data_IF_882544073435
#
_entry.id   IF_882544073435
#
_cell.length_a   1.000
_cell.length_b   1.000
_cell.length_c   1.000
_cell.angle_alpha   90.00
_cell.angle_beta   90.00
_cell.angle_gamma   90.00
#
_symmetry.space_group_name_H-M   'P 1'
#
loop_
_entity.id
_entity.type
_entity.pdbx_description
1 polymer ?
#
# COMPACT_ATOMS: atom_id res chain seq x y z
N UNK A 1 -50.38 -5.37 95.82
CA UNK A 1 -48.88 -5.04 96.94
C UNK A 1 -47.87 -4.44 96.33
N UNK A 2 -47.71 -2.68 96.80
CA UNK A 2 -46.98 -1.86 96.69
C UNK A 2 -45.19 -2.46 96.34
N UNK A 3 -44.26 -2.07 95.07
CA UNK A 3 -43.23 -1.08 95.74
C UNK A 3 -42.19 -0.72 94.39
N UNK A 4 -42.11 0.15 93.70
CA UNK A 4 -40.92 1.32 92.88
C UNK A 4 -39.49 0.36 92.92
N UNK A 5 -38.86 0.63 92.09
CA UNK A 5 -37.88 1.50 91.68
C UNK A 5 -36.20 1.15 91.58
N UNK A 6 -35.82 1.40 90.31
CA UNK A 6 -34.26 2.08 89.40
C UNK A 6 -33.43 1.43 90.19
N UNK A 7 -32.46 1.39 88.79
CA UNK A 7 -30.37 1.86 88.88
C UNK A 7 -29.66 1.09 89.23
N UNK A 8 -28.21 1.10 88.44
CA UNK A 8 -27.47 1.57 87.80
C UNK A 8 -26.77 0.41 86.85
N UNK A 9 -26.15 0.71 85.88
CA UNK A 9 -24.32 1.35 85.64
C UNK A 9 -23.56 0.06 85.68
N UNK A 10 -23.40 -0.27 83.95
CA UNK A 10 -21.65 -1.16 83.79
C UNK A 10 -20.78 -1.63 84.06
N UNK A 11 -20.35 -2.73 83.36
CA UNK A 11 -18.55 -2.94 83.25
C UNK A 11 -18.80 -4.76 83.15
N UNK A 12 -17.99 -5.30 82.30
CA UNK A 12 -16.50 -6.54 82.59
C UNK A 12 -17.50 -7.66 82.20
N UNK A 13 -17.84 -8.27 81.20
CA UNK A 13 -17.96 -9.70 80.72
C UNK A 13 -17.03 -9.42 78.98
N UNK A 14 -15.51 -10.02 78.84
CA UNK A 14 -15.45 -10.44 77.85
C UNK A 14 -13.74 -10.51 77.35
N UNK A 15 -13.45 -10.82 78.70
CA UNK A 15 -13.00 -12.53 78.58
C UNK A 15 -12.18 -12.86 77.66
N UNK A 16 -11.00 -13.37 77.72
CA UNK A 16 -10.21 -14.18 77.06
C UNK A 16 -10.11 -14.57 75.44
N UNK A 17 -9.44 -13.40 74.82
CA UNK A 17 -8.85 -14.28 73.75
C UNK A 17 -6.98 -13.47 73.94
N UNK A 18 -6.71 -13.77 74.91
CA UNK A 18 -5.13 -13.29 75.54
C UNK A 18 -4.32 -14.41 74.79
N UNK A 19 -4.53 -14.88 73.78
CA UNK A 19 -2.88 -15.78 72.86
C UNK A 19 -3.16 -15.49 71.70
N UNK A 20 -2.49 -14.20 70.98
CA UNK A 20 -2.06 -14.46 69.40
C UNK A 20 -1.59 -12.90 69.67
N UNK A 21 -1.71 -12.11 69.93
CA UNK A 21 -0.94 -10.75 70.03
C UNK A 21 0.57 -10.37 70.44
N UNK A 22 1.45 -11.60 69.93
CA UNK A 22 2.31 -11.79 69.93
C UNK A 22 3.58 -11.68 68.61
N UNK A 23 4.20 -11.19 68.17
CA UNK A 23 5.03 -10.75 67.28
C UNK A 23 3.95 -10.81 65.66
N UNK A 24 2.93 -9.95 65.18
CA UNK A 24 3.35 -9.03 64.10
C UNK A 24 3.81 -7.57 64.17
N UNK A 25 5.26 -8.13 63.83
CA UNK A 25 6.04 -7.32 63.44
C UNK A 25 5.38 -6.86 61.86
N UNK A 26 5.29 -5.20 61.86
CA UNK A 26 4.94 -5.06 60.40
C UNK A 26 6.44 -5.08 59.89
N UNK A 27 6.24 -6.48 59.02
CA UNK A 27 7.25 -6.28 58.17
C UNK A 27 6.91 -5.18 56.51
N UNK A 28 7.10 -4.40 57.20
CA UNK A 28 7.58 -2.75 56.46
C UNK A 28 8.34 -3.87 55.31
N UNK A 29 7.48 -4.52 54.18
CA UNK A 29 8.55 -4.33 52.88
C UNK A 29 9.27 -3.22 53.12
N UNK A 30 10.53 -2.36 53.48
CA UNK A 30 11.10 -1.89 52.69
C UNK A 30 11.32 -2.38 51.35
N UNK A 31 10.31 -1.64 50.50
CA UNK A 31 11.18 -1.61 48.97
C UNK A 31 11.91 -0.61 48.80
N UNK A 32 13.15 -1.17 48.75
CA UNK A 32 14.16 -0.73 48.30
C UNK A 32 13.71 0.37 47.16
N UNK A 33 13.67 1.16 47.55
CA UNK A 33 13.83 2.25 46.04
C UNK A 33 15.27 2.43 45.43
N UNK A 34 15.19 1.07 45.02
CA UNK A 34 16.60 0.66 44.03
C UNK A 34 16.13 1.90 42.88
N UNK A 35 16.98 3.23 42.62
CA UNK A 35 16.93 3.55 41.77
C UNK A 35 17.33 2.93 40.15
N UNK A 36 15.83 2.45 39.86
CA UNK A 36 15.83 1.76 38.14
C UNK A 36 16.81 3.24 37.82
N UNK A 37 17.69 3.35 37.48
CA UNK A 37 18.03 3.36 36.17
C UNK A 37 16.97 3.31 34.50
N UNK A 38 15.93 4.57 35.09
CA UNK A 38 15.15 4.16 33.79
C UNK A 38 15.75 3.86 32.55
N UNK A 39 15.93 3.19 32.23
CA UNK A 39 16.46 3.20 30.46
C UNK A 39 15.53 3.46 29.76
N UNK A 40 15.98 4.76 29.20
CA UNK A 40 14.71 4.62 28.58
C UNK A 40 15.05 4.91 26.83
N UNK A 41 14.34 4.08 26.28
CA UNK A 41 14.37 3.84 24.58
C UNK A 41 13.50 4.49 23.78
N UNK A 42 13.75 5.13 22.71
CA UNK A 42 13.01 5.18 21.55
C UNK A 42 12.17 4.64 20.63
N UNK A 43 11.36 4.73 19.86
CA UNK A 43 11.00 3.65 18.81
C UNK A 43 11.85 3.34 18.16
N UNK A 44 12.93 4.66 17.70
CA UNK A 44 13.77 4.19 16.82
C UNK A 44 14.94 3.34 17.30
N UNK A 45 15.47 3.72 18.53
CA UNK A 45 16.35 2.89 19.17
C UNK A 45 15.85 1.25 19.61
N UNK A 46 14.16 0.79 19.50
CA UNK A 46 13.98 -0.34 19.78
C UNK A 46 13.64 -1.14 18.80
N UNK A 47 14.89 -2.01 18.54
CA UNK A 47 15.52 -2.95 17.69
C UNK A 47 15.44 -4.33 18.41
N UNK A 48 14.47 -5.05 18.85
CA UNK A 48 14.44 -6.70 19.62
C UNK A 48 15.32 -7.77 18.71
N UNK A 49 16.02 -8.62 18.68
CA UNK A 49 16.62 -9.69 18.72
C UNK A 49 15.57 -10.77 19.24
N UNK A 50 15.04 -11.13 17.66
CA UNK A 50 13.80 -12.29 18.06
C UNK A 50 13.95 -13.60 18.76
N UNK A 51 13.71 -14.02 19.69
CA UNK A 51 13.74 -15.37 20.42
C UNK A 51 12.96 -16.66 19.80
N UNK A 52 12.62 -16.36 18.76
CA UNK A 52 11.20 -17.18 18.56
C UNK A 52 12.14 -17.99 17.26
N UNK A 53 11.72 -19.37 17.36
CA UNK A 53 12.18 -20.52 16.71
C UNK A 53 11.46 -21.02 15.26
N UNK A 54 11.61 -20.61 14.46
CA UNK A 54 10.34 -21.12 13.50
C UNK A 54 11.19 -20.58 12.15
N UNK A 55 10.54 -21.94 11.27
CA UNK A 55 11.14 -22.50 9.85
C UNK A 55 11.08 -21.14 9.16
N UNK A 56 12.42 -20.77 8.19
CA UNK A 56 12.40 -19.71 7.43
C UNK A 56 13.40 -20.39 5.74
N UNK A 57 12.37 -19.06 5.37
CA UNK A 57 12.72 -19.89 3.75
C UNK A 57 13.15 -18.32 3.01
N UNK A 58 14.71 -18.65 2.69
CA UNK A 58 15.11 -17.45 1.54
C UNK A 58 14.70 -17.75 0.25
N UNK A 59 13.64 -17.07 -0.33
CA UNK A 59 13.27 -16.89 -1.64
C UNK A 59 13.86 -15.78 -2.53
N UNK A 60 14.64 -15.91 -2.87
CA UNK A 60 15.73 -15.14 -3.66
C UNK A 60 15.25 -14.65 -5.30
N UNK A 61 14.62 -15.95 -5.42
CA UNK A 61 14.04 -15.30 -6.94
C UNK A 61 12.43 -16.07 -6.69
N UNK A 62 11.64 -15.53 -7.73
CA UNK A 62 10.37 -16.17 -7.85
C UNK A 62 9.76 -17.20 -8.62
N UNK A 63 9.07 -18.24 -8.17
CA UNK A 63 8.74 -19.41 -8.20
C UNK A 63 8.15 -19.52 -9.50
N UNK A 64 7.70 -18.33 -10.27
CA UNK A 64 6.98 -18.17 -11.73
C UNK A 64 7.82 -16.96 -11.86
N UNK A 65 7.92 -17.54 -13.46
CA UNK A 65 7.81 -15.62 -13.75
C UNK A 65 7.17 -14.43 -14.28
N UNK A 66 7.38 -13.56 -13.29
CA UNK A 66 6.39 -12.60 -12.90
C UNK A 66 6.44 -11.06 -13.94
N UNK A 67 5.72 -10.33 -14.10
CA UNK A 67 5.21 -8.67 -14.23
C UNK A 67 5.83 -7.52 -12.96
N UNK A 68 6.65 -6.77 -13.19
CA UNK A 68 6.43 -5.73 -12.21
C UNK A 68 5.11 -4.74 -13.34
N UNK A 69 4.04 -4.91 -12.41
CA UNK A 69 2.92 -3.68 -13.10
C UNK A 69 3.37 -1.92 -12.72
N UNK A 70 4.51 -2.15 -12.15
CA UNK A 70 4.09 -0.44 -11.35
C UNK A 70 5.89 -0.93 -11.08
N UNK A 71 6.87 0.07 -11.72
CA UNK A 71 7.75 0.61 -11.94
C UNK A 71 7.98 2.18 -12.15
N UNK A 72 9.12 3.06 -12.03
CA UNK A 72 8.72 4.44 -12.11
C UNK A 72 10.65 4.73 -12.77
N UNK A 73 10.68 4.57 -13.86
CA UNK A 73 12.23 5.24 -14.69
C UNK A 73 11.85 6.45 -15.27
N UNK A 74 12.35 7.25 -14.66
CA UNK A 74 12.21 8.59 -15.19
C UNK A 74 13.14 9.08 -16.43
N UNK A 75 13.33 9.30 -17.70
CA UNK A 75 14.09 9.52 -18.97
C UNK A 75 15.65 8.73 -18.69
N UNK A 76 15.10 7.31 -18.69
CA UNK A 76 16.43 6.11 -18.58
C UNK A 76 17.18 5.93 -19.73
N UNK A 77 18.69 6.02 -19.20
CA UNK A 77 19.85 5.80 -19.91
C UNK A 77 19.69 4.93 -20.74
N UNK A 78 20.28 4.18 -22.02
CA UNK A 78 20.75 3.39 -22.65
C UNK A 78 21.29 1.93 -21.19
N UNK A 79 22.30 2.18 -20.54
CA UNK A 79 23.17 1.89 -19.60
C UNK A 79 22.36 1.29 -18.27
N UNK A 80 21.41 2.49 -18.02
CA UNK A 80 20.41 1.86 -17.36
C UNK A 80 19.46 0.84 -17.47
N UNK A 81 19.08 1.05 -18.48
CA UNK A 81 18.27 -0.26 -19.31
C UNK A 81 18.97 -1.66 -19.10
N UNK A 82 20.19 -1.51 -19.45
CA UNK A 82 20.95 -2.60 -19.93
C UNK A 82 21.30 -3.29 -17.84
N UNK A 83 21.09 -2.47 -17.34
CA UNK A 83 21.18 -2.61 -15.62
C UNK A 83 20.10 -3.47 -15.36
N UNK A 84 19.00 -2.82 -15.29
CA UNK A 84 17.22 -3.42 -15.26
C UNK A 84 17.63 -4.30 -15.78
N UNK A 85 17.53 -4.95 -17.07
CA UNK A 85 17.71 -6.59 -17.39
C UNK A 85 18.47 -7.41 -16.44
N UNK A 86 19.61 -6.68 -15.83
CA UNK A 86 20.34 -7.82 -15.25
C UNK A 86 19.46 -8.00 -14.48
N UNK A 87 19.38 -7.03 -13.53
CA UNK A 87 18.76 -7.48 -12.35
C UNK A 87 17.35 -7.95 -12.42
N UNK A 88 16.44 -7.94 -13.30
CA UNK A 88 15.00 -8.24 -13.48
C UNK A 88 15.47 -9.82 -13.84
N UNK A 89 16.65 -10.21 -14.52
CA UNK A 89 17.02 -11.68 -15.27
C UNK A 89 17.49 -12.34 -13.62
N UNK A 90 18.02 -11.62 -12.50
CA UNK A 90 18.50 -12.36 -11.46
C UNK A 90 16.83 -12.88 -10.32
N UNK A 91 16.26 -12.30 -10.65
CA UNK A 91 15.14 -12.60 -9.90
C UNK A 91 13.48 -12.87 -10.67
N UNK A 92 13.65 -13.21 -12.23
CA UNK A 92 12.69 -13.67 -12.72
C UNK A 92 11.53 -12.89 -12.96
N UNK A 93 11.98 -11.52 -12.99
CA UNK A 93 11.23 -10.77 -13.59
C UNK A 93 11.41 -10.66 -15.31
N UNK A 94 10.04 -11.13 -16.19
CA UNK A 94 10.51 -11.29 -17.41
C UNK A 94 9.87 -10.19 -18.41
N UNK A 95 8.86 -8.93 -17.29
CA UNK A 95 8.27 -7.68 -18.23
C UNK A 95 8.13 -6.83 -17.05
N UNK A 96 8.82 -5.60 -17.05
CA UNK A 96 8.74 -4.44 -16.14
C UNK A 96 7.79 -3.44 -16.97
N UNK A 97 6.62 -2.86 -16.06
CA UNK A 97 5.78 -1.89 -16.96
C UNK A 97 6.31 -0.61 -16.34
N UNK A 98 7.28 0.55 -17.38
CA UNK A 98 7.50 2.26 -16.44
C UNK A 98 6.60 2.86 -16.59
N UNK A 99 5.69 3.12 -15.79
CA UNK A 99 4.58 3.77 -15.72
C UNK A 99 4.98 5.65 -15.63
N UNK A 100 6.44 5.88 -16.30
CA UNK A 100 7.12 7.35 -16.22
C UNK A 100 7.42 7.63 -17.52
N UNK A 101 6.49 7.38 -18.57
CA UNK A 101 6.83 7.50 -19.75
C UNK A 101 7.15 8.76 -20.34
N UNK A 102 6.38 9.70 -19.63
CA UNK A 102 5.63 11.06 -20.87
C UNK A 102 4.52 11.11 -21.01
N UNK A 103 5.18 11.97 -22.33
CA UNK A 103 4.02 12.07 -23.41
C UNK A 103 4.95 12.65 -24.77
N UNK A 104 4.23 12.70 -25.75
CA UNK A 104 5.21 13.51 -26.95
C UNK A 104 6.11 12.59 -27.42
N UNK A 105 7.80 13.83 -26.96
CA UNK A 105 8.60 13.13 -27.84
C UNK A 105 9.32 12.97 -26.62
N UNK A 106 9.09 13.12 -25.46
CA UNK A 106 9.37 12.05 -23.91
C UNK A 106 9.06 11.03 -24.22
N UNK A 107 7.97 10.71 -24.76
CA UNK A 107 7.24 9.33 -24.31
C UNK A 107 8.35 8.36 -25.94
N UNK A 108 7.99 9.13 -26.71
CA UNK A 108 9.03 8.69 -28.08
C UNK A 108 10.34 8.28 -27.17
N UNK A 109 11.27 8.83 -26.92
CA UNK A 109 12.49 8.69 -26.61
C UNK A 109 12.81 7.74 -25.26
N UNK A 110 11.43 7.69 -24.20
CA UNK A 110 11.44 6.71 -23.44
C UNK A 110 11.29 5.30 -23.86
N UNK A 111 10.36 5.06 -24.95
CA UNK A 111 9.86 3.77 -25.65
C UNK A 111 11.12 3.50 -26.72
N UNK A 112 11.61 4.25 -26.92
CA UNK A 112 13.26 3.82 -27.87
C UNK A 112 14.38 3.32 -27.19
N UNK A 113 14.66 4.03 -26.17
CA UNK A 113 15.73 3.55 -24.97
C UNK A 113 15.28 2.06 -23.98
N UNK A 114 14.28 1.75 -24.19
CA UNK A 114 13.58 0.88 -23.30
C UNK A 114 13.10 -0.12 -24.58
N UNK A 115 11.66 -0.23 -24.73
CA UNK A 115 10.98 -1.61 -25.84
C UNK A 115 12.63 -1.60 -27.10
N UNK A 116 12.73 -0.50 -27.87
CA UNK A 116 13.45 -0.06 -28.83
C UNK A 116 15.03 -0.84 -28.96
N UNK A 117 15.29 -1.12 -27.30
CA UNK A 117 16.53 -2.44 -27.19
C UNK A 117 16.46 -3.49 -26.61
N UNK A 118 15.37 -3.56 -25.71
CA UNK A 118 14.68 -4.87 -25.32
C UNK A 118 13.36 -5.14 -25.54
N UNK A 119 12.77 -5.32 -27.06
CA UNK A 119 11.22 -5.67 -27.05
C UNK A 119 9.95 -5.88 -26.62
N UNK A 120 10.66 -7.05 -25.52
CA UNK A 120 9.37 -7.72 -24.89
C UNK A 120 9.59 -7.73 -23.53
N UNK A 121 10.75 -6.76 -23.13
CA UNK A 121 10.71 -6.85 -21.93
C UNK A 121 10.22 -5.55 -20.99
N UNK A 122 9.65 -4.88 -21.84
CA UNK A 122 9.40 -3.38 -21.17
C UNK A 122 7.96 -2.95 -21.79
N UNK A 123 7.16 -2.45 -21.02
CA UNK A 123 6.12 -1.93 -21.06
C UNK A 123 6.55 -0.23 -20.95
N UNK A 124 5.53 0.39 -21.61
CA UNK A 124 5.48 1.71 -20.99
C UNK A 124 4.53 2.51 -21.17
N UNK A 125 3.77 3.44 -19.99
CA UNK A 125 2.56 3.93 -19.44
C UNK A 125 2.91 5.41 -20.55
N UNK A 126 2.22 6.30 -20.94
CA UNK A 126 1.63 7.30 -21.31
C UNK A 126 1.57 8.36 -20.00
N UNK A 127 1.82 9.05 -19.76
CA UNK A 127 1.31 10.34 -18.83
C UNK A 127 0.37 11.38 -18.85
N UNK A 128 -0.63 12.15 -18.38
CA UNK A 128 -1.23 12.94 -18.58
C UNK A 128 -0.47 14.53 -18.62
N UNK A 129 -0.79 15.35 -19.32
CA UNK A 129 0.10 16.62 -19.73
C UNK A 129 -1.46 17.78 -19.28
N UNK A 130 -1.30 18.55 -17.71
CA UNK A 130 -2.26 19.35 -17.73
C UNK A 130 -2.02 20.89 -18.13
N UNK A 131 -0.65 21.07 -18.71
CA UNK A 131 -0.03 22.64 -18.80
C UNK A 131 -1.63 23.26 -19.55
N UNK A 132 -2.01 22.64 -20.14
CA UNK A 132 -3.18 23.50 -21.17
C UNK A 132 -4.61 23.00 -20.52
N UNK A 133 -4.73 22.71 -19.15
CA UNK A 133 -6.18 22.55 -18.59
C UNK A 133 -7.31 23.60 -18.87
N UNK A 134 -6.39 25.31 -18.62
CA UNK A 134 -7.79 25.87 -18.39
C UNK A 134 -8.29 26.67 -20.00
N UNK A 135 -7.59 25.93 -20.98
CA UNK A 135 -8.18 26.34 -22.17
C UNK A 135 -9.69 25.26 -22.64
N UNK A 136 -10.35 25.60 -23.22
CA UNK A 136 -11.78 25.29 -23.85
C UNK A 136 -11.86 24.35 -24.41
N UNK A 137 -11.11 23.58 -25.01
CA UNK A 137 -11.01 22.29 -25.68
C UNK A 137 -9.62 21.38 -24.86
N UNK A 138 -9.68 21.78 -23.92
CA UNK A 138 -8.64 20.88 -23.14
C UNK A 138 -9.18 19.07 -23.28
N UNK A 139 -10.23 18.85 -23.13
CA UNK A 139 -10.12 17.51 -23.23
C UNK A 139 -10.36 16.69 -24.70
N UNK A 140 -10.69 18.03 -25.47
CA UNK A 140 -9.90 17.41 -27.03
C UNK A 140 -8.57 16.90 -27.26
N UNK A 141 -7.95 18.03 -26.99
CA UNK A 141 -6.54 17.93 -26.91
C UNK A 141 -5.86 16.82 -26.40
N UNK A 142 -5.66 16.89 -25.16
CA UNK A 142 -5.49 16.02 -24.30
C UNK A 142 -5.56 14.63 -24.66
N UNK A 143 -7.29 14.41 -25.10
CA UNK A 143 -7.04 13.22 -25.56
C UNK A 143 -7.20 12.75 -26.99
N UNK A 144 -6.47 13.53 -27.92
CA UNK A 144 -6.01 13.66 -29.36
C UNK A 144 -3.61 13.05 -28.55
N UNK A 145 -3.76 13.94 -27.93
CA UNK A 145 -2.59 13.96 -27.22
C UNK A 145 -2.12 11.87 -26.69
N UNK A 146 -3.21 12.10 -26.15
CA UNK A 146 -3.62 10.42 -25.65
C UNK A 146 -3.13 9.22 -26.63
N UNK A 147 -3.81 9.68 -27.69
CA UNK A 147 -3.89 8.76 -28.91
C UNK A 147 -2.38 8.69 -29.77
N UNK A 148 -1.96 9.70 -29.79
CA UNK A 148 -0.91 9.83 -30.07
C UNK A 148 0.31 9.08 -29.76
N UNK A 149 0.25 9.33 -28.51
CA UNK A 149 0.85 8.61 -27.25
C UNK A 149 1.11 7.32 -27.50
N UNK A 150 -0.09 6.35 -27.59
CA UNK A 150 -0.47 5.02 -28.17
C UNK A 150 0.51 4.66 -29.61
N UNK A 151 0.09 5.27 -30.37
CA UNK A 151 0.62 5.08 -31.51
C UNK A 151 2.13 5.35 -31.54
N UNK A 152 2.76 6.05 -30.40
CA UNK A 152 4.17 6.09 -30.40
C UNK A 152 4.83 5.67 -29.45
N UNK A 153 3.64 4.11 -29.00
CA UNK A 153 4.24 2.87 -28.37
C UNK A 153 4.04 2.70 -26.82
N UNK A 154 2.91 3.81 -26.55
CA UNK A 154 2.15 3.30 -25.24
C UNK A 154 1.32 2.31 -25.14
N UNK A 155 1.23 1.60 -24.02
CA UNK A 155 0.33 0.77 -23.80
C UNK A 155 -0.44 0.67 -22.41
N UNK A 156 -0.62 2.12 -22.06
CA UNK A 156 -1.53 2.21 -20.79
C UNK A 156 -1.38 3.73 -20.47
N UNK A 157 -2.40 4.17 -19.41
CA UNK A 157 -1.87 5.64 -18.80
C UNK A 157 -1.93 5.68 -17.55
N UNK A 158 -1.02 6.63 -16.88
CA UNK A 158 -0.34 6.55 -15.67
C UNK A 158 -1.06 8.18 -15.21
N UNK A 159 -1.89 7.91 -14.37
CA UNK A 159 -2.35 9.30 -13.56
C UNK A 159 -1.50 9.10 -12.03
N UNK A 160 -1.10 10.31 -12.11
CA UNK A 160 -0.58 10.52 -10.82
C UNK A 160 -1.16 11.68 -9.66
N UNK A 161 -0.25 10.96 -8.55
CA UNK A 161 -1.03 11.55 -7.53
C UNK A 161 -1.58 12.72 -7.10
N UNK A 162 -1.00 13.89 -7.88
CA UNK A 162 -1.48 15.49 -8.16
C UNK A 162 -2.67 15.52 -8.46
N UNK A 163 -2.91 14.78 -9.20
CA UNK A 163 -4.47 14.35 -9.69
C UNK A 163 -5.68 14.14 -8.25
N UNK A 164 -6.47 15.20 -8.45
CA UNK A 164 -7.68 15.12 -7.48
C UNK A 164 -7.11 15.57 -5.71
N UNK A 165 -5.33 15.81 -5.55
CA UNK A 165 -5.08 16.65 -4.39
C UNK A 165 -4.32 17.65 -4.72
N UNK A 166 -3.53 17.49 -5.91
CA UNK A 166 -2.40 18.98 -5.69
C UNK A 166 -2.83 20.01 -7.09
N UNK A 167 -3.62 19.35 -8.10
CA UNK A 167 -3.66 20.21 -9.26
C UNK A 167 -4.92 20.83 -8.99
N UNK A 168 -5.04 22.09 -9.24
CA UNK A 168 -5.83 23.35 -9.98
C UNK A 168 -5.84 23.95 -11.24
N UNK A 169 -7.25 24.58 -11.00
CA UNK A 169 -7.54 25.53 -12.41
C UNK A 169 -6.75 26.56 -11.92
N UNK A 170 -6.30 27.55 -12.76
CA UNK A 170 -6.21 29.28 -12.42
C UNK A 170 -6.98 29.77 -11.73
N UNK A 171 -8.19 29.31 -11.80
CA UNK A 171 -8.95 30.02 -10.82
C UNK A 171 -8.87 29.60 -8.85
N UNK A 172 -7.96 28.54 -9.26
CA UNK A 172 -8.10 28.13 -7.43
C UNK A 172 -8.68 27.10 -6.62
N UNK A 173 -9.81 26.66 -8.01
CA UNK A 173 -10.37 25.49 -7.96
C UNK A 173 -9.56 24.16 -7.75
N UNK A 174 -9.54 23.12 -6.98
CA UNK A 174 -9.05 21.79 -7.06
C UNK A 174 -9.40 21.33 -8.21
N UNK A 175 -9.15 20.33 -9.10
CA UNK A 175 -9.52 18.94 -9.79
C UNK A 175 -10.19 18.13 -9.28
N UNK A 176 -11.27 17.63 -9.25
CA UNK A 176 -11.77 16.91 -9.04
C UNK A 176 -11.18 15.52 -9.42
N UNK A 177 -11.09 14.56 -8.67
CA UNK A 177 -10.84 12.90 -9.67
C UNK A 177 -12.02 12.49 -10.46
N UNK A 178 -13.13 12.88 -10.06
CA UNK A 178 -14.10 12.38 -11.11
C UNK A 178 -14.31 13.76 -12.11
N UNK A 179 -13.43 14.99 -12.07
CA UNK A 179 -14.18 16.06 -13.18
C UNK A 179 -14.19 15.56 -14.33
N UNK A 180 -15.68 16.11 -14.77
CA UNK A 180 -15.75 15.17 -16.27
C UNK A 180 -15.05 15.73 -17.39
N UNK A 181 -14.83 17.00 -17.41
CA UNK A 181 -13.37 17.39 -18.37
C UNK A 181 -12.24 16.38 -18.57
N UNK A 182 -11.94 15.51 -17.59
CA UNK A 182 -11.17 13.93 -18.03
C UNK A 182 -11.81 13.18 -18.74
N UNK A 183 -13.25 12.94 -18.61
CA UNK A 183 -14.28 12.11 -19.03
C UNK A 183 -13.63 11.50 -20.43
N UNK A 184 -13.44 12.43 -21.71
CA UNK A 184 -12.83 11.49 -22.86
C UNK A 184 -11.82 10.71 -23.14
N UNK A 185 -10.93 11.28 -22.25
CA UNK A 185 -9.66 10.71 -21.99
C UNK A 185 -9.69 9.18 -21.22
N UNK A 186 -10.63 8.93 -20.21
CA UNK A 186 -10.43 7.84 -19.72
C UNK A 186 -11.46 6.75 -20.72
N UNK A 187 -12.37 7.08 -21.37
CA UNK A 187 -13.31 6.87 -22.29
C UNK A 187 -12.31 6.35 -23.94
N UNK A 188 -11.51 7.13 -24.10
CA UNK A 188 -10.59 6.67 -25.06
C UNK A 188 -9.32 5.71 -24.66
N UNK A 189 -9.48 5.61 -23.34
CA UNK A 189 -8.38 4.55 -22.96
C UNK A 189 -9.27 3.11 -23.16
N UNK A 190 -10.33 3.17 -22.90
CA UNK A 190 -11.79 1.86 -23.37
C UNK A 190 -11.43 1.89 -24.71
N UNK A 191 -11.93 2.50 -25.13
CA UNK A 191 -12.01 2.61 -27.33
C UNK A 191 -10.32 2.43 -27.84
N UNK A 192 -9.34 2.29 -27.01
CA UNK A 192 -7.66 1.87 -27.82
C UNK A 192 -7.56 0.80 -27.02
N UNK A 193 -8.36 0.08 -25.78
CA UNK A 193 -7.84 -1.05 -25.28
C UNK A 193 -6.88 -0.93 -24.07
N UNK A 194 -6.55 0.05 -24.02
CA UNK A 194 -5.12 0.39 -22.60
C UNK A 194 -6.02 0.81 -21.25
N UNK A 195 -5.19 -0.30 -20.20
CA UNK A 195 -6.00 0.55 -19.19
C UNK A 195 -4.87 1.46 -19.04
N UNK A 196 -5.50 2.08 -17.41
CA UNK A 196 -5.84 3.37 -16.68
C UNK A 196 -4.68 2.86 -15.31
N UNK A 197 -3.36 3.29 -14.88
CA UNK A 197 -3.11 3.02 -13.33
C UNK A 197 -3.00 4.58 -13.10
N UNK A 198 -4.02 4.29 -11.75
CA UNK A 198 -4.55 5.85 -11.43
C UNK A 198 -4.09 5.47 -9.63
N UNK A 199 -2.99 6.97 -9.12
CA UNK A 199 -2.84 6.68 -7.93
C UNK A 199 -3.64 7.90 -7.31
N UNK A 200 -4.21 7.56 -6.50
CA UNK A 200 -5.35 8.39 -5.55
C UNK A 200 -5.10 8.65 -4.32
N UNK A 201 -4.73 9.76 -3.61
CA UNK A 201 -4.50 9.61 -2.14
C UNK A 201 -3.10 9.29 -1.36
N UNK A 202 -3.25 8.92 -0.49
CA UNK A 202 -2.10 8.41 0.17
C UNK A 202 -2.25 7.52 1.59
N UNK A 203 -1.86 6.31 2.38
CA UNK A 203 -1.89 5.76 3.72
C UNK A 203 -2.70 6.84 4.00
N UNK A 204 -4.19 5.96 4.70
CA UNK A 204 -4.94 6.55 4.94
C UNK A 204 -4.86 7.70 6.71
N UNK A 205 -3.57 6.63 7.63
CA UNK A 205 -3.19 7.27 8.43
C UNK A 205 -2.30 8.84 8.28
N UNK A 206 -1.79 8.96 6.74
CA UNK A 206 -1.30 10.48 6.51
C UNK A 206 -1.90 11.86 6.48
N UNK A 207 -3.36 11.36 6.44
CA UNK A 207 -4.91 12.30 7.03
C UNK A 207 -4.95 12.44 8.51
N UNK A 208 -4.57 11.50 9.36
CA UNK A 208 -4.68 11.63 10.41
C UNK A 208 -3.74 12.36 11.28
N UNK A 209 -4.45 12.83 12.68
CA UNK A 209 -3.03 13.71 13.86
C UNK A 209 -2.25 12.66 13.24
N UNK A 210 -0.89 13.58 13.94
CA UNK A 210 0.51 12.74 14.04
C UNK A 210 0.78 12.86 15.70
N UNK A 211 -0.25 12.17 16.35
CA UNK A 211 -0.06 11.83 17.67
C UNK A 211 0.12 10.49 17.61
N UNK A 212 0.46 10.15 19.31
CA UNK A 212 0.35 8.54 19.59
C UNK A 212 -0.16 7.38 18.99
N UNK A 213 -1.20 8.02 18.46
CA UNK A 213 -2.90 6.69 18.10
C UNK A 213 -2.04 6.54 16.58
N UNK A 214 -1.30 7.58 15.87
CA UNK A 214 -1.05 7.58 13.92
C UNK A 214 -0.23 6.27 13.87
N UNK A 215 -0.24 4.93 13.55
CA UNK A 215 0.49 3.82 13.10
C UNK A 215 1.26 4.52 12.22
N UNK A 216 1.48 5.45 11.30
CA UNK A 216 2.50 5.76 10.84
C UNK A 216 3.31 7.12 11.39
N UNK A 217 3.31 7.22 12.57
CA UNK A 217 4.27 8.24 12.70
C UNK A 217 5.88 8.30 12.96
N UNK A 218 6.00 7.14 12.96
CA UNK A 218 7.65 7.24 12.53
C UNK A 218 7.75 7.50 11.26
N UNK A 219 7.25 7.31 10.32
CA UNK A 219 7.05 7.73 8.88
C UNK A 219 7.17 8.88 8.80
N UNK A 220 5.83 9.46 9.55
CA UNK A 220 5.71 11.30 9.55
C UNK A 220 6.82 12.05 9.99
N UNK A 221 7.33 11.38 11.15
CA UNK A 221 8.59 11.43 11.94
C UNK A 221 9.71 11.86 11.14
N UNK A 222 10.00 10.89 10.21
CA UNK A 222 11.04 11.18 8.92
C UNK A 222 10.76 11.98 8.04
N UNK A 223 9.46 11.86 7.79
CA UNK A 223 9.38 12.45 6.04
C UNK A 223 8.03 13.24 6.30
N UNK A 224 7.75 14.50 7.17
CA UNK A 224 6.90 15.48 7.46
C UNK A 224 6.08 15.55 6.22
N UNK A 225 6.99 15.76 5.39
CA UNK A 225 5.64 16.55 4.23
C UNK A 225 4.96 15.08 3.47
N UNK A 226 4.97 14.51 4.20
CA UNK A 226 4.07 12.85 3.68
C UNK A 226 2.77 13.30 4.48
N UNK A 227 2.55 14.04 5.36
CA UNK A 227 1.28 14.71 6.10
C UNK A 227 0.37 15.14 5.07
N UNK A 228 -0.75 14.88 5.36
CA UNK A 228 -1.77 15.39 4.56
C UNK A 228 -2.89 15.86 5.62
N UNK A 229 -2.58 17.06 6.07
CA UNK A 229 -3.26 17.69 7.05
C UNK A 229 -4.83 18.14 6.40
N UNK A 230 -6.05 18.72 6.92
CA UNK A 230 -7.40 19.38 6.57
C UNK A 230 -7.10 20.84 5.64
N UNK A 231 -6.23 21.65 6.35
CA UNK A 231 -5.54 22.91 5.84
C UNK A 231 -4.92 22.57 4.94
N UNK A 232 -4.45 22.35 4.02
CA UNK A 232 -3.77 21.96 2.52
C UNK A 232 -4.97 20.65 1.82
N UNK A 233 -4.98 19.62 2.47
CA UNK A 233 -5.56 18.57 1.12
C UNK A 233 -6.96 18.32 1.67
N UNK A 234 -7.80 17.36 0.54
CA UNK A 234 -8.88 17.43 1.02
C UNK A 234 -9.04 15.92 1.28
N UNK A 235 -9.95 15.86 2.87
CA UNK A 235 -10.07 14.45 3.38
C UNK A 235 -9.74 12.82 2.85
N UNK A 236 -9.53 11.96 2.81
CA UNK A 236 -8.97 10.66 2.46
C UNK A 236 -10.61 10.28 1.79
N UNK A 237 -11.60 9.90 2.37
CA UNK A 237 -13.33 9.96 2.12
C UNK A 237 -13.78 10.47 1.20
N UNK A 238 -13.07 11.77 1.01
CA UNK A 238 -13.88 12.86 -0.20
C UNK A 238 -12.81 11.98 -1.54
N UNK A 239 -12.07 11.74 -1.53
CA UNK A 239 -10.82 11.67 -2.93
C UNK A 239 -10.87 10.17 -2.80
N UNK A 240 -11.53 9.12 -1.89
CA UNK A 240 -12.26 7.71 -2.11
C UNK A 240 -13.07 7.75 -2.98
N UNK A 241 -14.10 8.65 -2.42
CA UNK A 241 -15.81 8.62 -3.03
C UNK A 241 -15.56 9.62 -4.47
N UNK A 242 -14.39 10.36 -5.03
CA UNK A 242 -14.08 10.94 -6.18
C UNK A 242 -13.55 10.30 -7.14
N UNK A 243 -12.80 9.30 -6.64
CA UNK A 243 -12.32 8.16 -7.05
C UNK A 243 -13.29 7.12 -7.26
N UNK A 244 -14.09 6.41 -6.69
CA UNK A 244 -15.01 5.32 -6.70
C UNK A 244 -15.88 5.91 -8.17
N UNK A 245 -16.01 7.04 -7.68
CA UNK A 245 -17.17 7.69 -8.81
C UNK A 245 -16.97 7.77 -10.19
N UNK A 246 -15.66 8.76 -10.44
CA UNK A 246 -15.04 8.23 -11.55
C UNK A 246 -14.85 6.55 -12.29
N UNK A 247 -14.52 5.61 -11.37
CA UNK A 247 -14.30 4.47 -11.88
C UNK A 247 -16.06 3.61 -12.15
N UNK A 248 -17.33 4.19 -11.32
CA UNK A 248 -18.33 3.93 -11.62
C UNK A 248 -18.48 4.57 -13.69
N UNK A 249 -18.44 5.64 -13.64
CA UNK A 249 -18.77 6.69 -14.57
C UNK A 249 -18.19 5.63 -15.96
N UNK A 250 -16.87 5.27 -16.09
CA UNK A 250 -16.45 4.48 -16.64
C UNK A 250 -16.17 3.06 -17.00
N UNK A 251 -17.28 2.05 -17.38
CA UNK A 251 -17.23 0.82 -16.71
C UNK A 251 -16.32 0.12 -17.69
N UNK A 252 -16.29 0.82 -18.94
CA UNK A 252 -15.61 0.10 -20.05
C UNK A 252 -14.27 0.35 -19.94
N UNK A 253 -13.49 1.11 -19.33
CA UNK A 253 -12.33 1.74 -19.22
C UNK A 253 -11.40 0.47 -17.39
N UNK A 254 -11.04 0.20 -17.87
CA UNK A 254 -10.36 -0.59 -17.03
C UNK A 254 -8.82 0.03 -16.15
N UNK A 255 -9.63 0.07 -14.42
CA UNK A 255 -8.50 0.96 -13.89
C UNK A 255 -7.99 0.61 -13.20
N UNK A 256 -6.64 0.46 -12.90
CA UNK A 256 -5.52 -0.01 -11.74
C UNK A 256 -5.10 1.01 -10.79
N UNK A 257 -5.96 0.77 -9.54
CA UNK A 257 -6.38 1.40 -8.34
C UNK A 257 -4.62 1.27 -7.96
N UNK A 258 -4.15 2.31 -7.26
CA UNK A 258 -2.75 1.91 -7.37
C UNK A 258 -2.21 1.25 -5.36
N UNK A 259 -1.32 0.76 -4.93
CA UNK A 259 -1.34 0.47 -3.90
C UNK A 259 -2.32 -0.21 -3.25
N UNK A 260 -3.11 -1.08 -3.41
CA UNK A 260 -4.29 -1.85 -3.17
C UNK A 260 -5.59 -0.80 -3.07
N UNK A 261 -5.23 0.37 -4.06
CA UNK A 261 -6.32 1.34 -3.74
C UNK A 261 -6.01 2.11 -2.17
N UNK A 262 -5.42 2.37 -1.54
CA UNK A 262 -4.77 2.30 0.00
C UNK A 262 -6.30 1.96 0.71
N UNK A 263 -6.78 0.82 0.30
CA UNK A 263 -7.67 -0.20 1.26
C UNK A 263 -7.14 -1.52 1.96
N UNK A 264 -5.85 -1.51 1.75
CA UNK A 264 -4.90 -2.36 2.20
C UNK A 264 -5.18 -2.84 3.73
N UNK A 265 -5.08 -1.97 4.31
CA UNK A 265 -5.47 -2.01 5.80
C UNK A 265 -7.44 -2.70 6.34
N UNK A 266 -8.20 -2.27 5.18
CA UNK A 266 -9.08 -2.42 5.60
C UNK A 266 -9.96 -3.07 4.30
N UNK A 267 -8.96 -4.92 3.77
CA UNK A 267 -9.60 -5.81 2.66
C UNK A 267 -11.13 -5.83 2.55
N UNK A 268 -11.77 -6.12 3.83
CA UNK A 268 -13.35 -6.22 3.75
C UNK A 268 -14.25 -4.72 3.01
N UNK A 269 -13.28 -3.56 2.92
CA UNK A 269 -13.89 -2.87 2.02
C UNK A 269 -13.64 -2.41 0.61
N UNK A 270 -11.78 -3.12 0.70
CA UNK A 270 -11.53 -3.27 -1.00
C UNK A 270 -12.32 -4.59 -1.99
N UNK A 271 -12.61 -5.25 -1.00
CA UNK A 271 -13.96 -6.49 -1.27
C UNK A 271 -14.76 -5.79 -2.02
N UNK A 272 -15.59 -4.77 -1.01
CA UNK A 272 -17.06 -4.88 -1.37
C UNK A 272 -17.09 -3.45 -2.91
N UNK A 273 -15.11 -3.02 -3.29
CA UNK A 273 -14.89 -1.91 -4.07
C UNK A 273 -14.88 -3.14 -5.63
N UNK A 274 -14.62 -4.03 -5.22
CA UNK A 274 -14.40 -5.19 -6.39
C UNK A 274 -15.93 -5.54 -6.84
N UNK A 275 -16.74 -6.06 -5.44
CA UNK A 275 -18.47 -6.80 -6.06
C UNK A 275 -18.79 -5.56 -6.36
N UNK A 276 -18.70 -4.38 -6.65
CA UNK A 276 -19.53 -3.44 -7.24
C UNK A 276 -18.97 -2.73 -8.60
N UNK A 277 -17.79 -2.97 -8.84
CA UNK A 277 -17.01 -2.35 -10.22
C UNK A 277 -16.07 -3.06 -10.66
N UNK A 278 -16.41 -3.96 -11.58
CA UNK A 278 -16.13 -4.82 -12.41
C UNK A 278 -14.83 -4.56 -13.30
N UNK A 279 -14.55 -3.31 -13.32
CA UNK A 279 -13.81 -2.90 -14.32
C UNK A 279 -12.08 -2.27 -13.64
N UNK A 280 -12.22 -2.48 -12.23
CA UNK A 280 -11.05 -1.97 -11.10
C UNK A 280 -9.89 -3.27 -10.44
N UNK A 281 -8.66 -3.37 -11.13
CA UNK A 281 -7.58 -3.84 -10.57
C UNK A 281 -7.00 -3.12 -9.99
N UNK A 282 -6.30 -3.77 -8.79
CA UNK A 282 -5.12 -3.37 -8.08
C UNK A 282 -3.78 -3.81 -7.68
N UNK A 283 -2.27 -3.35 -7.91
CA UNK A 283 -1.21 -3.38 -7.33
C UNK A 283 -1.31 -3.88 -6.10
N UNK A 284 -0.12 -4.67 -5.41
CA UNK A 284 0.00 -4.62 -4.31
C UNK A 284 1.52 -3.73 -4.10
N UNK A 285 2.18 -3.43 -4.77
CA UNK A 285 3.13 -2.26 -5.12
C UNK A 285 2.92 -1.27 -3.72
N UNK A 286 4.16 -1.32 -3.33
CA UNK A 286 4.76 -0.20 -1.82
C UNK A 286 3.72 -1.14 -0.48
N UNK A 287 3.11 -1.73 -0.46
CA UNK A 287 2.12 -1.81 0.29
C UNK A 287 2.18 -3.82 0.87
N UNK A 288 3.18 -4.22 0.88
CA UNK A 288 3.24 -5.63 1.04
C UNK A 288 3.02 -5.44 2.45
N UNK A 289 3.19 -4.60 3.41
CA UNK A 289 3.49 -4.57 5.04
C UNK A 289 1.85 -4.55 5.35
N UNK A 290 0.84 -3.85 4.71
CA UNK A 290 -0.41 -3.44 5.10
C UNK A 290 -1.60 -5.41 4.78
N UNK A 291 -0.73 -6.67 3.28
CA UNK A 291 -1.60 -7.71 3.14
C UNK A 291 -0.66 -8.82 4.35
N UNK A 292 0.64 -8.69 4.86
CA UNK A 292 1.75 -9.28 5.37
C UNK A 292 1.88 -9.10 7.13
N UNK A 293 0.86 -7.87 7.55
CA UNK A 293 0.48 -7.64 9.01
C UNK A 293 -1.13 -8.73 9.56
N UNK A 294 -1.56 -9.08 8.32
CA UNK A 294 -2.86 -9.74 8.34
C UNK A 294 -3.20 -11.32 7.76
N UNK A 295 -1.71 -11.72 7.31
CA UNK A 295 -1.96 -12.99 6.61
C UNK A 295 -3.20 -14.05 6.25
N UNK A 296 -4.22 -14.39 7.23
CA UNK A 296 -4.89 -15.11 6.84
C UNK A 296 -5.94 -14.16 6.15
N UNK A 297 -6.31 -12.74 6.33
CA UNK A 297 -7.38 -12.39 5.56
C UNK A 297 -6.92 -11.89 4.25
N UNK A 298 -5.61 -11.84 4.07
CA UNK A 298 -4.50 -11.53 3.08
C UNK A 298 -4.28 -12.86 1.95
N UNK A 299 -4.88 -14.27 2.34
CA UNK A 299 -4.91 -15.38 1.50
C UNK A 299 -5.79 -15.26 1.49
N UNK A 300 -7.22 -15.30 2.21
CA UNK A 300 -8.54 -15.33 1.44
C UNK A 300 -8.69 -14.25 0.33
N UNK A 301 -8.47 -13.12 0.93
CA UNK A 301 -9.05 -12.16 -0.15
C UNK A 301 -7.96 -12.37 -1.67
N UNK A 302 -6.86 -12.71 -1.62
CA UNK A 302 -6.05 -13.06 -3.04
C UNK A 302 -6.68 -13.67 -3.25
N UNK A 303 -7.31 -15.12 -2.65
CA UNK A 303 -7.97 -16.11 -3.56
C UNK A 303 -8.84 -15.96 -4.13
N UNK A 304 -9.92 -15.25 -2.88
CA UNK A 304 -11.05 -14.68 -3.49
C UNK A 304 -11.09 -13.72 -4.80
N UNK A 305 -10.36 -12.96 -4.76
CA UNK A 305 -10.44 -11.98 -5.81
C UNK A 305 -9.21 -11.66 -6.38
N UNK A 306 -8.67 -13.32 -6.99
CA UNK A 306 -7.18 -13.55 -7.99
C UNK A 306 -7.09 -12.85 -9.11
N UNK A 307 -8.44 -12.73 -9.80
CA UNK A 307 -8.41 -12.20 -11.02
C UNK A 307 -8.08 -10.01 -11.16
N UNK A 308 -8.03 -10.01 -9.95
CA UNK A 308 -7.62 -8.14 -9.96
C UNK A 308 -7.05 -7.91 -9.40
N UNK A 309 -6.15 -8.96 -8.88
CA UNK A 309 -4.56 -8.12 -8.08
C UNK A 309 -3.36 -8.68 -9.18
N UNK A 310 -2.71 -7.66 -9.35
CA UNK A 310 -1.46 -7.36 -9.68
C UNK A 310 -0.36 -7.48 -8.76
N UNK A 311 0.99 -8.26 -9.41
CA UNK A 311 2.22 -8.08 -8.73
C UNK A 311 2.79 -6.67 -9.38
N UNK A 312 3.23 -5.93 -7.97
CA UNK A 312 3.81 -4.27 -8.32
C UNK A 312 5.02 -4.36 -7.17
N UNK A 313 6.00 -3.42 -7.78
CA UNK A 313 7.07 -3.00 -6.83
C UNK A 313 7.14 -1.09 -6.45
N UNK A 314 6.74 -0.67 -6.84
CA UNK A 314 6.98 0.94 -7.07
C UNK A 314 8.11 1.18 -7.28
N UNK A 315 9.11 1.15 -6.33
CA UNK A 315 10.30 1.57 -6.21
C UNK A 315 11.06 0.19 -6.54
N UNK A 316 11.49 0.66 -7.74
CA UNK A 316 12.55 -0.64 -8.28
C UNK A 316 13.98 -0.84 -7.14
N UNK A 317 13.78 -1.94 -6.39
CA UNK A 317 14.90 -1.97 -5.71
C UNK A 317 14.99 -3.86 -5.79
N UNK A 318 16.22 -4.34 -6.27
CA UNK A 318 16.18 -5.68 -7.00
C UNK A 318 16.22 -6.21 -5.76
N UNK A 319 16.80 -6.17 -4.62
CA UNK A 319 16.61 -6.58 -3.59
C UNK A 319 15.72 -6.77 -2.37
N UNK A 320 15.05 -6.03 -2.53
CA UNK A 320 13.42 -5.82 -1.66
C UNK A 320 12.29 -6.85 -2.51
N UNK A 321 12.92 -7.52 -3.63
CA UNK A 321 11.75 -8.10 -4.10
C UNK A 321 11.56 -9.60 -3.36
N UNK A 322 12.36 -10.34 -2.80
CA UNK A 322 12.01 -11.49 -1.50
C UNK A 322 11.55 -11.03 -0.53
N UNK A 323 10.86 -10.17 -0.49
CA UNK A 323 10.07 -10.10 0.67
C UNK A 323 8.62 -10.27 -0.01
N UNK A 324 8.44 -9.98 -0.98
CA UNK A 324 7.27 -10.03 -1.64
C UNK A 324 7.35 -11.55 -2.19
N UNK A 325 8.20 -12.44 -2.54
CA UNK A 325 8.28 -13.70 -3.07
C UNK A 325 8.53 -14.16 -1.26
N UNK A 326 8.88 -14.46 -0.53
CA UNK A 326 8.36 -14.95 1.14
C UNK A 326 7.26 -14.81 1.37
N UNK A 327 6.23 -13.55 1.20
CA UNK A 327 5.13 -13.34 1.94
C UNK A 327 4.30 -14.32 0.99
N UNK A 328 3.95 -13.90 -0.30
CA UNK A 328 3.17 -14.98 -1.30
C UNK A 328 3.62 -16.39 -1.78
N UNK A 329 4.64 -16.87 -1.66
CA UNK A 329 4.98 -18.20 -1.59
C UNK A 329 5.42 -19.16 -0.37
N UNK A 330 5.27 -18.51 1.20
CA UNK A 330 5.74 -19.16 2.22
C UNK A 330 4.73 -19.04 3.06
N UNK A 331 4.66 -19.92 4.17
CA UNK A 331 4.04 -19.37 5.85
C UNK A 331 5.23 -19.04 6.37
N UNK A 332 5.90 -18.55 6.45
CA UNK A 332 7.08 -17.78 7.43
C UNK A 332 6.42 -17.16 8.08
N UNK A 333 7.36 -17.23 9.41
CA UNK A 333 6.49 -16.32 10.49
C UNK A 333 7.23 -15.35 10.82
N UNK A 334 6.92 -14.30 11.59
CA UNK A 334 7.81 -13.04 12.45
C UNK A 334 9.02 -12.54 11.22
N UNK A 335 8.51 -12.41 10.02
CA UNK A 335 9.27 -11.56 8.96
C UNK A 335 9.68 -10.21 9.20
N UNK A 336 10.95 -9.53 9.50
CA UNK A 336 10.99 -8.17 9.62
C UNK A 336 11.16 -7.83 7.72
N UNK A 337 10.66 -6.92 8.24
CA UNK A 337 10.52 -5.81 6.83
C UNK A 337 11.75 -5.08 6.52
N UNK A 338 12.05 -4.95 5.41
CA UNK A 338 13.15 -4.10 4.75
C UNK A 338 12.62 -2.56 5.23
N UNK A 339 11.91 -2.00 5.58
CA UNK A 339 11.51 -0.69 5.83
C UNK A 339 11.11 -0.78 7.14
N UNK A 340 11.50 -0.52 8.74
CA UNK A 340 10.67 0.05 9.63
C UNK A 340 9.86 1.06 9.44
N UNK A 341 9.83 1.78 9.08
CA UNK A 341 8.86 3.09 9.06
C UNK A 341 7.71 2.44 8.60
N UNK A 342 7.44 1.44 7.31
CA UNK A 342 6.03 1.18 6.99
C UNK A 342 5.49 0.23 7.80
N UNK A 343 6.71 -0.60 8.71
CA UNK A 343 5.80 -1.76 9.37
C UNK A 343 7.03 -2.37 10.41
N UNK A 344 7.12 -0.82 11.65
CA UNK A 344 7.71 -1.14 12.88
C UNK A 344 7.28 -2.84 13.38
N UNK A 345 5.92 -2.99 13.06
CA UNK A 345 5.65 -4.97 13.58
C UNK A 345 6.81 -5.72 12.53
N UNK A 346 6.13 -7.19 12.74
CA UNK A 346 6.19 -8.56 12.01
C UNK A 346 5.41 -8.42 10.77
N UNK A 347 5.78 -8.44 9.60
CA UNK A 347 5.18 -9.52 8.65
C UNK A 347 4.99 -11.11 8.34
N UNK A 348 4.20 -11.72 7.61
CA UNK A 348 4.08 -13.36 7.88
C UNK A 348 3.52 -13.23 6.50
N UNK A 349 4.20 -14.34 5.87
CA UNK A 349 4.00 -15.07 4.88
C UNK A 349 2.34 -16.07 4.64
N UNK A 350 1.78 -15.55 3.91
CA UNK A 350 0.19 -15.61 3.72
C UNK A 350 0.19 -16.22 2.71
N UNK A 351 1.08 -17.24 2.11
CA UNK A 351 0.79 -18.35 1.03
C UNK A 351 -0.04 -18.53 -0.16
N UNK A 352 -0.09 -17.92 -1.28
CA UNK A 352 -1.24 -18.32 -1.95
C UNK A 352 -0.74 -19.63 -2.94
N UNK A 353 -2.33 -20.06 -2.96
CA UNK A 353 -1.56 -21.44 -4.08
C UNK A 353 -1.06 -21.28 -5.18
N UNK A 354 -0.84 -22.57 -5.90
CA UNK A 354 0.27 -21.42 -7.24
C UNK A 354 -0.27 -21.10 -8.33
N UNK A 355 -1.81 -21.29 -8.13
CA UNK A 355 -2.76 -21.18 -9.62
C UNK A 355 -2.93 -19.92 -9.52
N UNK A 356 -3.34 -19.31 -8.03
CA UNK A 356 -3.74 -18.02 -7.70
C UNK A 356 -2.22 -16.91 -7.83
N UNK A 357 -0.84 -17.45 -7.46
CA UNK A 357 0.47 -17.17 -7.67
C UNK A 357 0.38 -16.41 -9.28
N UNK A 358 0.23 -17.52 -10.06
CA UNK A 358 0.53 -17.10 -11.85
C UNK A 358 -0.39 -16.02 -11.50
N UNK A 359 -1.99 -15.69 -11.16
CA UNK A 359 -2.66 -15.13 -11.89
C UNK A 359 -1.79 -13.63 -11.28
N UNK A 360 -1.67 -13.27 -10.02
CA UNK A 360 -0.68 -12.21 -9.36
C UNK A 360 0.49 -12.01 -10.34
N UNK A 361 1.22 -12.80 -10.10
CA UNK A 361 2.37 -12.87 -10.77
C UNK A 361 2.27 -12.47 -12.39
N UNK A 362 1.64 -12.71 -13.31
CA UNK A 362 1.61 -13.00 -14.56
C UNK A 362 0.02 -12.84 -15.40
N UNK A 363 -0.79 -13.54 -15.30
CA UNK A 363 -1.61 -13.88 -15.44
C UNK A 363 -2.78 -12.51 -16.20
N UNK A 364 -2.85 -12.47 -15.14
CA UNK A 364 -3.76 -10.73 -14.98
C UNK A 364 -3.27 -9.69 -15.94
N UNK A 365 -1.80 -9.23 -15.80
CA UNK A 365 -1.41 -8.02 -16.59
C UNK A 365 -1.35 -8.93 -17.90
N UNK A 366 -1.12 -9.90 -18.35
CA UNK A 366 -1.25 -10.17 -19.80
C UNK A 366 -2.76 -10.28 -20.52
N UNK A 367 -3.49 -10.20 -19.60
CA UNK A 367 -5.00 -10.11 -20.04
C UNK A 367 -5.20 -8.44 -19.97
N UNK A 368 -4.90 -7.86 -19.32
CA UNK A 368 -4.93 -6.07 -19.03
C UNK A 368 -4.45 -5.48 -19.42
N UNK A 369 -3.05 -5.69 -20.11
CA UNK A 369 -2.00 -4.88 -20.74
C UNK A 369 -2.18 -5.20 -22.25
N UNK A 370 -2.13 -4.65 -23.43
CA UNK A 370 -1.99 -4.98 -24.61
C UNK A 370 -0.63 -5.20 -25.14
N UNK A 371 -0.15 -6.27 -25.51
CA UNK A 371 1.56 -6.04 -26.20
C UNK A 371 2.34 -6.75 -25.48
N UNK A 372 1.64 -7.21 -24.51
CA UNK A 372 2.61 -8.02 -23.85
C UNK A 372 3.16 -9.23 -24.45
N UNK A 373 4.19 -10.00 -24.68
CA UNK A 373 4.64 -10.98 -25.29
C UNK A 373 4.68 -12.30 -24.18
N UNK A 374 3.43 -13.53 -24.34
CA UNK A 374 3.00 -14.50 -23.61
C UNK A 374 3.84 -15.29 -23.55
N UNK A 375 4.58 -15.41 -24.98
CA UNK A 375 5.52 -16.61 -25.09
C UNK A 375 6.60 -16.60 -23.62
N UNK A 376 6.85 -15.74 -23.14
CA UNK A 376 7.85 -15.77 -21.97
C UNK A 376 7.47 -16.52 -20.69
N UNK A 377 5.91 -16.75 -21.14
CA UNK A 377 5.17 -16.89 -19.33
C UNK A 377 4.93 -18.87 -19.84
N UNK A 378 4.97 -20.10 -18.74
CA UNK A 378 3.90 -21.12 -18.89
C UNK A 378 2.92 -20.65 -19.17
N UNK A 379 2.45 -21.88 -20.07
CA UNK A 379 0.80 -21.99 -20.51
C UNK A 379 -0.12 -22.26 -19.72
#
# INVERSE_FOLDING_TARGET
MNFRRSAAFFLAIAAIVAVLFASRSPLLAQQQDVPRSQKTLTIEEYEPKSTLVVPEHKVERAKFPFIDIHSHHWNPTPAEVDALIKGMDSINLQVMVNLSGGTGEELKRTVEVMKGRYPKRFVVFANMDYSDLDKPDFSERVTKRLEQDVKNGAQGLKIFKDFGMELHYANGQRVHVDDPVFSPVFEKCADLGIPVLIHVAEPSAFFDPWDKYNERWLELKQFPQRARPPSKYPPFETLMTERNHLFAMHPRTKFIAAHLGFHGNDLARLGKLFDQLPNVYVDIAAVLAELGRQPYSAHDFLTKYQDRVLMGKDIYEVNEYKWYFRCLETRDEYIEYYRKRHAFWRIYGFQVDDEVLKKIYYQNALKLVPGIDASAFPK
#
